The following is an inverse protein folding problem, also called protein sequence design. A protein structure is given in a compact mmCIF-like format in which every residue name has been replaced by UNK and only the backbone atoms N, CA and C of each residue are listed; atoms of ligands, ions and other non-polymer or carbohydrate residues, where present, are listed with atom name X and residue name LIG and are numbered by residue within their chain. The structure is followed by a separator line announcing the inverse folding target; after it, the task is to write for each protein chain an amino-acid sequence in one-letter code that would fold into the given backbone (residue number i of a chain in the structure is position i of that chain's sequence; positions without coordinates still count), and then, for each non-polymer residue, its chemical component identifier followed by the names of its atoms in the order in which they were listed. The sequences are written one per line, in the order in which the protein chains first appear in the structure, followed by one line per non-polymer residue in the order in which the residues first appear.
data_IF_924254463396
#
_entry.id   IF_924254463396
#
_cell.length_a   1.000
_cell.length_b   1.000
_cell.length_c   1.000
_cell.angle_alpha   90.00
_cell.angle_beta   90.00
_cell.angle_gamma   90.00
#
_symmetry.space_group_name_H-M   'P 1'
#
loop_
_entity.id
_entity.type
_entity.pdbx_description
1 polymer ?
#
# COMPACT_ATOMS: atom_id res chain seq x y z
N UNK A 1 -9.16 6.80 -14.40
CA UNK A 1 -9.03 6.21 -13.25
C UNK A 1 -8.32 5.23 -13.39
N UNK A 2 -8.49 4.44 -14.65
CA UNK A 2 -7.55 2.95 -14.70
C UNK A 2 -6.40 3.81 -14.90
N UNK A 3 -5.30 4.47 -15.57
CA UNK A 3 -4.48 5.16 -16.02
C UNK A 3 -4.00 5.70 -14.98
N UNK A 4 -4.79 6.23 -13.52
CA UNK A 4 -4.21 6.72 -12.27
C UNK A 4 -3.49 5.16 -11.64
N UNK A 5 -4.23 4.17 -11.53
CA UNK A 5 -4.13 2.62 -11.01
C UNK A 5 -2.21 2.19 -11.82
N UNK A 6 -2.90 2.65 -12.95
CA UNK A 6 -1.45 2.23 -13.95
C UNK A 6 -0.19 2.93 -13.50
N UNK A 7 0.08 4.06 -13.48
CA UNK A 7 0.78 4.88 -12.95
C UNK A 7 1.24 4.85 -11.55
N UNK A 8 0.64 4.31 -10.73
CA UNK A 8 0.46 4.37 -9.72
C UNK A 8 1.34 2.68 -9.14
N UNK A 9 0.95 2.16 -9.72
CA UNK A 9 1.91 0.54 -10.26
C UNK A 9 3.42 0.86 -10.21
N UNK A 10 3.89 1.89 -11.84
CA UNK A 10 5.16 2.40 -11.89
C UNK A 10 5.79 2.93 -10.79
N UNK A 11 5.03 3.90 -10.09
CA UNK A 11 5.43 4.61 -9.12
C UNK A 11 6.34 3.55 -8.02
N UNK A 12 4.75 2.58 -7.75
CA UNK A 12 5.32 1.88 -6.65
C UNK A 12 6.36 0.67 -6.84
N UNK A 13 6.95 0.35 -8.04
CA UNK A 13 7.50 -0.56 -8.51
C UNK A 13 9.27 0.00 -8.34
N UNK A 14 8.85 1.41 -8.93
CA UNK A 14 10.14 2.23 -9.19
C UNK A 14 10.82 2.50 -7.99
N UNK A 15 9.75 2.90 -6.94
CA UNK A 15 9.93 3.59 -5.38
C UNK A 15 10.88 2.06 -4.63
N UNK A 16 10.16 0.74 -4.55
CA UNK A 16 10.77 0.13 -4.01
C UNK A 16 12.17 -0.83 -4.08
N UNK A 17 12.12 -0.61 -5.60
CA UNK A 17 13.24 -1.07 -6.26
C UNK A 17 14.88 -0.39 -5.66
N UNK A 18 14.36 1.10 -4.93
CA UNK A 18 15.33 1.80 -5.00
C UNK A 18 15.18 1.86 -2.90
N UNK A 19 14.42 1.46 -2.00
CA UNK A 19 14.52 1.54 -0.97
C UNK A 19 15.53 0.15 -0.39
N UNK A 20 16.26 1.08 0.28
CA UNK A 20 17.31 0.37 1.16
C UNK A 20 16.65 -0.05 2.45
N UNK A 21 17.72 -1.30 3.13
CA UNK A 21 17.36 -1.46 4.35
C UNK A 21 17.01 -1.17 5.36
N UNK A 22 18.29 0.18 5.15
CA UNK A 22 18.54 0.96 6.35
C UNK A 22 17.31 1.97 6.18
N UNK A 23 16.87 2.67 5.04
CA UNK A 23 15.56 3.40 4.45
C UNK A 23 14.40 3.00 5.36
N UNK A 24 14.55 1.18 4.83
CA UNK A 24 13.18 0.97 5.46
C UNK A 24 12.85 0.73 7.38
N UNK A 25 13.79 0.54 7.70
CA UNK A 25 14.22 0.35 9.10
C UNK A 25 13.88 1.98 9.81
N UNK A 26 14.10 2.97 9.10
CA UNK A 26 14.12 4.32 9.49
C UNK A 26 12.65 4.84 9.94
N UNK A 27 12.38 5.73 11.04
CA UNK A 27 11.11 6.29 11.14
C UNK A 27 10.79 7.09 9.95
N UNK A 28 8.88 6.52 9.89
CA UNK A 28 8.39 7.08 8.82
C UNK A 28 8.38 8.57 9.33
N UNK A 29 8.65 9.75 8.31
CA UNK A 29 8.08 11.16 8.84
C UNK A 29 7.05 11.74 9.10
N UNK A 30 6.19 11.17 9.12
CA UNK A 30 4.65 10.90 9.34
C UNK A 30 3.94 10.44 10.60
N UNK A 31 3.09 10.73 11.12
CA UNK A 31 2.14 9.73 11.90
C UNK A 31 0.74 9.62 11.02
N UNK A 32 0.83 8.85 10.03
CA UNK A 32 -0.69 8.65 9.50
C UNK A 32 -1.57 7.84 10.52
N UNK A 33 -1.15 6.70 11.50
CA UNK A 33 -1.82 5.79 12.24
C UNK A 33 -2.12 6.99 13.38
N UNK A 34 -1.48 7.85 13.98
CA UNK A 34 -1.42 8.93 14.90
C UNK A 34 -0.05 8.69 16.04
N UNK A 35 0.52 7.82 15.63
CA UNK A 35 1.96 7.28 16.76
C UNK A 35 2.62 7.04 15.71
N UNK A 36 4.43 7.02 15.93
CA UNK A 36 5.49 6.87 15.37
C UNK A 36 5.42 5.59 14.45
N UNK A 37 5.79 4.71 13.67
CA UNK A 37 6.19 3.42 13.11
C UNK A 37 7.57 3.86 11.71
N UNK A 38 8.15 2.74 11.65
CA UNK A 38 8.89 2.19 10.61
C UNK A 38 7.94 2.31 9.41
N UNK A 39 9.12 3.17 8.38
CA UNK A 39 8.70 3.11 6.94
C UNK A 39 8.32 1.72 6.63
N UNK A 40 8.92 0.42 7.02
CA UNK A 40 8.47 -1.06 6.67
C UNK A 40 7.22 -1.28 7.36
N UNK A 41 7.17 -0.91 8.03
CA UNK A 41 5.79 -0.93 9.09
C UNK A 41 4.68 -0.44 8.63
N UNK A 42 5.29 0.66 8.03
CA UNK A 42 3.99 1.90 7.39
C UNK A 42 4.14 0.87 5.67
N UNK A 43 4.63 0.38 5.25
CA UNK A 43 4.78 -0.15 3.99
C UNK A 43 3.77 -1.34 4.00
N UNK A 44 3.73 -1.77 4.95
CA UNK A 44 3.07 -3.72 5.09
C UNK A 44 1.41 -3.15 5.96
N UNK A 45 1.63 -1.66 6.29
CA UNK A 45 0.15 -1.46 6.26
C UNK A 45 -0.75 -1.07 5.05
N UNK A 46 0.00 -0.83 4.41
CA UNK A 46 -0.93 -0.05 3.22
C UNK A 46 -0.88 -1.26 2.26
N UNK A 47 -0.26 -2.73 2.56
CA UNK A 47 -0.17 -3.54 1.69
C UNK A 47 -1.82 -4.25 2.28
N UNK A 48 -1.40 -4.48 3.97
CA UNK A 48 -2.55 -4.72 4.22
C UNK A 48 -4.26 -3.95 4.15
N UNK A 49 -4.36 -2.85 3.86
CA UNK A 49 -4.86 -1.91 3.39
C UNK A 49 -5.53 -2.11 2.12
N UNK A 50 -4.49 -2.31 1.16
CA UNK A 50 -5.39 -2.33 -0.07
C UNK A 50 -5.75 -4.01 -0.52
N UNK A 51 -5.25 -4.81 0.35
CA UNK A 51 -6.10 -6.37 0.59
C UNK A 51 -7.63 -5.97 0.99
N UNK A 52 -7.42 -5.79 1.74
CA UNK A 52 -8.84 -5.39 2.67
C UNK A 52 -10.01 -4.65 1.44
N UNK A 53 -9.22 -3.32 0.94
CA UNK A 53 -10.24 -3.33 -0.02
C UNK A 53 -10.37 -4.44 -1.51
N UNK A 54 -9.15 -5.00 -1.62
CA UNK A 54 -9.46 -6.01 -2.62
C UNK A 54 -11.03 -7.32 -2.17
N UNK A 55 -10.76 -7.44 -0.92
CA UNK A 55 -11.70 -7.86 -0.13
C UNK A 55 -13.17 -7.41 -0.32
N UNK A 56 -13.29 -6.22 -0.39
CA UNK A 56 -14.33 -5.59 -0.48
C UNK A 56 -14.92 -5.37 -2.15
N UNK A 57 -14.22 -5.65 -2.92
CA UNK A 57 -14.67 -5.50 -4.53
C UNK A 57 -14.97 -6.84 -4.79
N UNK A 58 -14.40 -7.91 -4.02
CA UNK A 58 -14.29 -9.53 -4.31
C UNK A 58 -16.14 -9.77 -3.66
N UNK A 59 -15.99 -9.14 -2.41
CA UNK A 59 -17.21 -9.26 -2.12
C UNK A 59 -18.54 -9.12 -2.58
N UNK A 60 -18.48 -7.94 -3.28
CA UNK A 60 -19.41 -7.73 -4.33
C UNK A 60 -19.78 -7.72 -5.18
N UNK A 61 -18.70 -8.59 -6.24
CA UNK A 61 -18.99 -9.46 -7.24
C UNK A 61 -18.90 -10.33 -7.05
N UNK A 62 -19.51 -11.46 -5.73
CA UNK A 62 -20.12 -12.13 -5.32
C UNK A 62 -21.39 -12.12 -4.99
N UNK A 63 -21.83 -11.00 -4.38
CA UNK A 63 -23.27 -10.60 -4.52
C UNK A 63 -24.02 -9.99 -5.47
N UNK A 64 -23.20 -9.85 -6.92
CA UNK A 64 -23.90 -9.44 -8.31
C UNK A 64 -23.54 -10.81 -8.93
N UNK A 65 -23.12 -11.65 -8.44
CA UNK A 65 -23.01 -13.37 -9.18
C UNK A 65 -22.22 -13.09 -10.68
N UNK A 66 -20.74 -12.03 -10.82
CA UNK A 66 -20.18 -11.75 -11.37
C UNK A 66 -18.74 -12.38 -11.21
#
# INVERSE_FOLDING_TARGET
MIQQIEKTIEVVNSTLEKLSEEDAKKEYPLEPLGYPMTTEYFLIHLVAHLDYHLGQINYHRRLLDI
#
